data_IF_178719964649
#
_entry.id   IF_178719964649
#
_cell.length_a   1.000
_cell.length_b   1.000
_cell.length_c   1.000
_cell.angle_alpha   90.00
_cell.angle_beta   90.00
_cell.angle_gamma   90.00
#
_symmetry.space_group_name_H-M   'P 1'
#
loop_
_entity.id
_entity.type
_entity.pdbx_description
1 polymer ?
#
# COMPACT_ATOMS: atom_id res chain seq x y z
N UNK A 1 6.94 9.30 20.09
CA UNK A 1 6.75 9.99 19.70
C UNK A 1 5.46 9.20 19.00
N UNK A 2 4.74 9.93 18.48
CA UNK A 2 3.65 9.28 17.35
C UNK A 2 4.47 8.99 16.30
N UNK A 3 4.07 8.25 15.33
CA UNK A 3 3.97 8.13 13.76
C UNK A 3 3.80 9.23 13.07
N UNK A 4 4.96 9.65 12.52
CA UNK A 4 4.54 10.37 11.41
C UNK A 4 3.66 10.15 9.73
N UNK A 5 2.51 11.11 9.53
CA UNK A 5 1.70 10.47 8.54
C UNK A 5 2.57 11.73 7.45
N UNK A 6 2.94 10.72 5.94
CA UNK A 6 3.71 11.02 4.77
C UNK A 6 2.60 11.70 4.08
N UNK A 7 1.43 11.18 3.73
CA UNK A 7 0.46 11.00 2.68
C UNK A 7 -0.32 10.40 3.41
N UNK A 8 -1.92 11.06 2.72
CA UNK A 8 -2.90 10.62 3.33
C UNK A 8 -4.36 11.19 2.23
N UNK A 9 -4.69 9.97 1.60
CA UNK A 9 -5.39 10.21 0.06
C UNK A 9 -6.65 9.62 0.05
N UNK A 10 -7.75 10.34 -0.62
CA UNK A 10 -8.54 9.15 -1.32
C UNK A 10 -8.73 9.48 -3.02
N UNK A 11 -8.30 8.18 -3.72
CA UNK A 11 -8.21 8.49 -4.96
C UNK A 11 -9.68 7.69 -5.71
N UNK A 12 -10.20 8.53 -6.44
CA UNK A 12 -11.69 8.04 -6.90
C UNK A 12 -11.40 7.17 -8.13
N UNK A 13 -10.78 6.32 -8.26
CA UNK A 13 -10.05 5.46 -9.07
C UNK A 13 -10.72 3.63 -8.30
N UNK A 14 -10.86 3.12 -9.35
CA UNK A 14 -10.88 1.48 -9.68
C UNK A 14 -9.82 0.88 -9.37
N UNK A 15 -9.90 -0.06 -8.28
CA UNK A 15 -8.08 -0.74 -7.57
C UNK A 15 -7.83 -1.28 -8.76
N UNK A 16 -6.51 -1.59 -9.05
CA UNK A 16 -6.05 -2.47 -10.22
C UNK A 16 -5.57 -4.03 -9.70
N UNK A 17 -5.57 -4.77 -10.47
CA UNK A 17 -5.52 -5.90 -9.76
C UNK A 17 -3.99 -6.28 -10.66
N UNK A 18 -3.39 -7.56 -9.42
CA UNK A 18 -1.82 -7.63 -9.43
C UNK A 18 -2.37 -8.75 -10.90
N UNK A 19 -3.24 -9.33 -10.82
CA UNK A 19 -3.47 -10.29 -12.24
C UNK A 19 -3.54 -9.97 -13.83
N UNK A 20 -3.64 -8.82 -13.82
CA UNK A 20 -3.95 -7.66 -15.07
C UNK A 20 -2.63 -6.79 -15.12
N UNK A 21 -1.46 -6.85 -14.45
CA UNK A 21 -0.50 -6.45 -14.29
C UNK A 21 0.80 -6.25 -15.87
N UNK A 22 0.52 -7.74 -16.47
CA UNK A 22 1.41 -8.48 -17.02
C UNK A 22 0.59 -8.82 -18.54
N UNK A 23 1.20 -9.38 -19.42
CA UNK A 23 1.48 -9.75 -20.80
C UNK A 23 2.39 -11.15 -20.56
N UNK A 24 2.06 -12.43 -21.15
CA UNK A 24 2.99 -13.13 -22.12
C UNK A 24 4.33 -13.78 -20.54
N UNK A 25 3.91 -14.27 -19.49
CA UNK A 25 5.22 -14.56 -18.41
C UNK A 25 5.17 -13.17 -17.58
N UNK A 26 4.49 -12.04 -17.78
CA UNK A 26 5.78 -11.42 -16.81
C UNK A 26 6.00 -10.12 -17.40
N UNK A 27 6.32 -10.42 -18.59
CA UNK A 27 7.40 -9.77 -19.69
C UNK A 27 7.07 -8.09 -19.88
N UNK A 28 5.62 -8.03 -20.22
CA UNK A 28 5.28 -7.05 -20.98
C UNK A 28 3.85 -6.13 -19.97
N UNK A 29 4.03 -4.88 -19.74
CA UNK A 29 3.16 -4.14 -18.82
C UNK A 29 2.14 -4.19 -20.04
N UNK A 30 0.84 -4.83 -19.12
CA UNK A 30 -0.68 -3.85 -19.83
C UNK A 30 -0.48 -2.91 -20.15
N UNK A 31 -1.35 -2.17 -20.97
CA UNK A 31 -2.08 -0.53 -21.35
C UNK A 31 -2.80 -0.72 -20.02
N UNK A 32 -3.52 -0.77 -19.65
CA UNK A 32 -4.29 -0.98 -18.56
C UNK A 32 -2.86 -0.74 -17.37
N UNK A 33 -2.55 -1.20 -17.45
CA UNK A 33 -1.69 -1.40 -16.07
C UNK A 33 -0.95 0.12 -15.79
N UNK A 34 -0.63 0.42 -17.46
CA UNK A 34 0.38 1.52 -17.49
C UNK A 34 -0.76 3.13 -17.45
N UNK A 35 -1.95 2.96 -17.44
CA UNK A 35 -2.73 4.01 -17.38
C UNK A 35 -3.10 4.14 -15.84
N UNK A 36 -3.01 2.90 -15.41
CA UNK A 36 -2.99 3.15 -14.09
C UNK A 36 -1.72 3.64 -12.95
N UNK A 37 -1.13 3.28 -13.07
CA UNK A 37 0.15 4.08 -13.23
C UNK A 37 0.72 5.54 -13.00
N UNK A 38 -0.07 5.45 -14.29
CA UNK A 38 0.35 7.25 -14.93
C UNK A 38 -0.71 8.27 -14.04
N UNK A 39 -1.57 8.04 -13.91
CA UNK A 39 -2.54 8.15 -12.83
C UNK A 39 -2.56 8.25 -11.03
N UNK A 40 -1.75 7.40 -10.73
CA UNK A 40 -1.26 7.29 -9.18
C UNK A 40 -0.14 7.96 -9.66
N UNK A 41 0.64 8.15 -10.25
CA UNK A 41 2.04 9.17 -10.88
C UNK A 41 1.70 10.75 -10.28
N UNK A 42 0.59 10.97 -10.81
CA UNK A 42 -0.12 12.01 -11.50
C UNK A 42 -0.37 13.07 -10.25
N UNK A 43 -1.12 11.94 -9.20
CA UNK A 43 -1.95 12.12 -7.91
C UNK A 43 -0.80 12.08 -7.00
N UNK A 44 0.42 11.56 -7.02
CA UNK A 44 1.27 11.52 -5.68
C UNK A 44 2.47 12.01 -6.04
N UNK A 45 2.96 12.11 -7.36
CA UNK A 45 4.47 12.55 -7.51
C UNK A 45 4.49 13.73 -6.65
N UNK A 46 6.25 13.31 -5.95
CA UNK A 46 6.78 14.82 -5.31
C UNK A 46 7.65 14.12 -4.19
N UNK A 47 8.53 15.14 -3.83
CA UNK A 47 9.25 14.99 -2.91
C UNK A 47 8.59 14.63 -1.50
N UNK A 48 8.80 13.90 -0.85
CA UNK A 48 7.87 13.65 0.60
C UNK A 48 9.44 13.46 1.74
N UNK A 49 10.58 13.45 1.02
CA UNK A 49 11.56 13.54 2.53
C UNK A 49 11.88 12.02 2.85
N UNK A 50 11.45 11.00 1.94
CA UNK A 50 11.86 9.63 2.82
C UNK A 50 12.70 9.02 2.59
N UNK A 51 13.17 8.75 3.55
CA UNK A 51 15.10 8.71 3.48
C UNK A 51 15.30 7.03 3.60
N UNK A 52 16.17 6.39 3.00
CA UNK A 52 16.40 4.82 2.62
C UNK A 52 16.14 4.02 4.46
N UNK A 53 16.36 5.02 5.68
CA UNK A 53 16.24 3.82 6.77
C UNK A 53 15.38 4.09 7.09
N UNK A 54 14.25 4.43 6.89
CA UNK A 54 12.86 5.14 7.46
C UNK A 54 12.14 3.60 6.87
N UNK A 55 11.10 3.25 8.27
CA UNK A 55 10.47 1.98 7.96
C UNK A 55 8.93 2.60 7.65
N UNK A 56 8.13 2.15 7.10
CA UNK A 56 6.96 2.50 6.81
C UNK A 56 5.70 2.03 7.03
N UNK A 57 4.55 2.46 7.20
CA UNK A 57 3.25 1.52 7.32
C UNK A 57 2.52 1.62 6.53
N UNK A 58 1.50 0.98 5.34
CA UNK A 58 0.89 1.44 4.44
C UNK A 58 -0.38 1.07 5.14
N UNK A 59 -1.44 1.92 5.10
CA UNK A 59 -2.87 1.73 5.82
C UNK A 59 -3.95 1.77 4.30
N UNK A 60 -4.56 0.68 4.13
CA UNK A 60 -5.79 1.10 2.66
C UNK A 60 -6.92 0.68 3.03
N UNK A 61 -7.92 1.28 2.47
CA UNK A 61 -9.11 0.66 2.42
C UNK A 61 -9.49 1.13 0.86
N UNK A 62 -9.89 0.04 0.58
CA UNK A 62 -10.36 -0.73 -1.07
C UNK A 62 -11.61 -0.83 -1.42
N UNK A 63 -12.29 0.13 -2.51
CA UNK A 63 -13.64 0.03 -2.79
C UNK A 63 -13.54 -1.09 -3.66
N UNK A 64 -14.43 -1.70 -3.74
CA UNK A 64 -14.55 -2.89 -4.72
C UNK A 64 -15.91 -3.23 -5.23
N UNK A 65 -16.73 -2.94 -6.51
CA UNK A 65 -17.74 -3.01 -7.26
C UNK A 65 -18.24 -4.72 -7.13
N UNK A 66 -16.71 -5.85 -7.64
CA UNK A 66 -17.06 -6.73 -7.71
C UNK A 66 -16.77 -7.49 -6.52
N UNK A 67 -17.76 -8.34 -5.87
CA UNK A 67 -17.68 -9.50 -5.13
C UNK A 67 -16.85 -10.81 -4.98
N UNK A 68 -16.03 -10.68 -6.19
CA UNK A 68 -14.87 -11.59 -6.48
C UNK A 68 -13.65 -10.72 -6.52
N UNK A 69 -13.71 -9.75 -6.19
CA UNK A 69 -12.18 -9.18 -6.10
C UNK A 69 -11.62 -9.45 -4.90
N UNK A 70 -10.43 -9.65 -4.96
CA UNK A 70 -9.32 -10.14 -3.72
C UNK A 70 -8.61 -9.23 -3.32
N UNK A 71 -8.58 -9.23 -1.49
CA UNK A 71 -7.78 -7.94 -1.44
C UNK A 71 -6.01 -7.46 -1.47
N UNK A 72 -5.72 -8.74 -1.51
CA UNK A 72 -4.15 -9.05 -1.58
C UNK A 72 -3.89 -8.30 -3.16
N UNK A 73 -4.83 -8.73 -4.19
CA UNK A 73 -4.17 -8.20 -5.71
C UNK A 73 -4.42 -6.74 -5.92
N UNK A 74 -4.75 -6.38 -5.40
CA UNK A 74 -4.75 -4.34 -4.78
C UNK A 74 -3.21 -3.93 -4.78
N UNK A 75 -2.91 -4.79 -3.46
CA UNK A 75 -1.10 -4.15 -3.01
C UNK A 75 -0.06 -4.23 -4.24
N UNK A 76 -0.25 -5.22 -4.86
CA UNK A 76 1.42 -5.15 -6.01
C UNK A 76 1.13 -4.31 -6.96
N UNK A 77 0.44 -3.34 -7.54
CA UNK A 77 -0.04 -2.58 -8.73
C UNK A 77 -0.01 -1.12 -7.76
N UNK A 78 -0.30 -1.14 -6.67
CA UNK A 78 -0.68 0.05 -5.99
C UNK A 78 1.10 0.49 -5.55
N UNK A 79 1.64 -0.53 -4.88
CA UNK A 79 3.06 -0.17 -4.57
C UNK A 79 4.15 0.12 -5.46
N UNK A 80 4.29 -0.66 -6.40
CA UNK A 80 4.89 -0.32 -7.42
C UNK A 80 4.61 0.87 -8.23
N UNK A 81 3.63 1.74 -8.50
CA UNK A 81 3.42 2.65 -9.10
C UNK A 81 3.49 3.58 -8.12
N UNK A 82 3.19 3.85 -6.10
CA UNK A 82 4.08 4.58 -6.16
C UNK A 82 5.39 4.83 -5.47
N UNK A 83 6.16 4.02 -5.64
CA UNK A 83 7.69 3.89 -5.24
C UNK A 83 8.73 4.77 -6.27
N UNK A 84 8.16 4.48 -7.20
CA UNK A 84 9.02 5.83 -8.29
C UNK A 84 8.51 7.34 -8.35
N UNK A 85 7.32 7.68 -7.76
CA UNK A 85 6.79 8.62 -7.68
C UNK A 85 6.99 9.72 -6.19
N UNK A 86 7.42 8.39 -5.37
CA UNK A 86 7.29 9.11 -3.91
C UNK A 86 8.62 8.94 -3.07
N UNK A 87 9.44 8.25 -3.97
CA UNK A 87 11.09 8.06 -3.70
C UNK A 87 11.00 6.66 -2.63
N UNK A 88 10.90 5.98 -2.86
CA UNK A 88 10.88 4.83 -1.44
C UNK A 88 10.99 3.36 -2.46
N UNK A 89 11.43 2.22 -1.40
CA UNK A 89 11.54 1.27 -1.89
C UNK A 89 10.25 -0.16 -1.20
N UNK A 90 9.53 -0.70 -2.11
CA UNK A 90 9.04 -1.78 -0.83
C UNK A 90 9.41 -2.19 0.11
N UNK A 91 10.57 -2.17 0.10
CA UNK A 91 11.55 -3.30 1.20
C UNK A 91 11.64 -2.70 2.45
N UNK A 92 11.23 -1.43 2.28
CA UNK A 92 10.96 -0.17 3.85
C UNK A 92 9.26 -0.43 4.19
N UNK A 93 8.34 -1.53 3.24
CA UNK A 93 7.10 -1.22 4.21
C UNK A 93 7.11 -2.59 4.59
N UNK A 94 6.89 -2.28 5.91
CA UNK A 94 6.97 -3.13 7.46
C UNK A 94 6.09 -3.34 8.22
N UNK A 95 4.66 -2.91 7.55
CA UNK A 95 2.89 -3.45 7.59
C UNK A 95 2.15 -2.89 6.79
N UNK A 96 0.97 -3.88 6.44
CA UNK A 96 0.49 -3.04 5.48
C UNK A 96 -0.48 -3.80 6.15
N UNK A 97 -1.74 -2.67 6.52
CA UNK A 97 -2.99 -2.81 7.13
C UNK A 97 -4.55 -2.25 6.23
N UNK A 98 -4.69 -3.48 5.72
CA UNK A 98 -5.52 -2.95 4.48
C UNK A 98 -6.99 -3.54 5.10
N UNK A 99 -8.44 -3.19 4.51
CA UNK A 99 -9.61 -3.59 4.06
C UNK A 99 -10.00 -3.45 2.82
N UNK A 100 -11.20 -3.99 2.82
CA UNK A 100 -11.81 -3.93 1.64
C UNK A 100 -13.48 -3.55 2.12
N UNK A 101 -13.91 -2.34 1.16
CA UNK A 101 -15.40 -2.51 1.02
C UNK A 101 -16.19 -2.83 -0.26
N UNK A 102 -17.44 -3.22 -0.09
CA UNK A 102 -18.41 -3.34 -1.45
C UNK A 102 -18.92 -1.95 -1.58
N UNK A 103 -19.05 -1.39 -2.96
CA UNK A 103 -19.28 -0.48 -4.00
C UNK A 103 -20.42 -0.87 -4.84
N UNK A 104 -20.99 0.30 -5.20
CA UNK A 104 -21.59 0.17 -6.33
C UNK A 104 -20.91 0.88 -7.36
N UNK A 105 -21.07 0.03 -8.68
CA UNK A 105 -20.31 0.03 -9.40
C UNK A 105 -20.24 1.72 -10.08
N UNK A 106 -18.60 2.73 -10.59
CA UNK A 106 -18.69 3.98 -10.77
C UNK A 106 -18.67 4.53 -9.17
N UNK A 107 -18.38 3.76 -8.30
CA UNK A 107 -18.27 4.29 -7.00
C UNK A 107 -16.98 3.75 -5.76
N UNK A 108 -15.89 3.01 -7.34
CA UNK A 108 -14.80 2.56 -6.76
C UNK A 108 -13.61 3.67 -6.22
N UNK A 109 -12.93 3.45 -5.31
CA UNK A 109 -12.11 3.77 -4.79
C UNK A 109 -10.99 3.21 -3.93
N UNK A 110 -9.88 4.16 -4.02
CA UNK A 110 -8.44 3.54 -2.70
C UNK A 110 -8.04 4.78 -2.12
N UNK A 111 -8.47 4.89 -0.76
CA UNK A 111 -7.64 5.62 0.77
C UNK A 111 -6.91 4.50 1.08
N UNK A 112 -5.33 5.07 1.02
CA UNK A 112 -4.34 5.22 1.55
C UNK A 112 -4.01 6.37 2.19
N UNK A 113 -3.04 5.76 3.08
CA UNK A 113 -2.11 6.43 4.61
C UNK A 113 -1.16 5.53 4.40
N UNK A 114 -0.07 6.30 4.15
CA UNK A 114 1.81 6.39 4.45
C UNK A 114 2.69 6.69 5.85
N UNK A 115 2.40 6.35 6.74
CA UNK A 115 2.97 6.99 7.92
C UNK A 115 4.83 6.02 8.05
N UNK A 116 5.42 7.16 7.92
CA UNK A 116 6.81 6.79 8.72
C UNK A 116 7.04 6.37 10.27
N UNK A 117 7.45 5.44 10.45
CA UNK A 117 7.77 5.25 11.93
C UNK A 117 8.98 4.75 12.52
N UNK A 118 9.35 5.42 13.77
CA UNK A 118 10.70 4.82 14.42
C UNK A 118 10.75 3.70 14.86
N UNK A 119 12.34 3.19 15.11
CA UNK A 119 12.36 1.91 15.68
C UNK A 119 11.66 1.49 16.44
N UNK A 120 11.59 2.42 17.90
CA UNK A 120 10.98 2.34 18.72
C UNK A 120 9.92 2.44 19.01
N UNK A 121 8.81 2.88 18.17
CA UNK A 121 7.66 2.85 17.76
C UNK A 121 7.16 1.51 17.36
N UNK A 122 7.79 0.75 16.26
CA UNK A 122 7.88 -0.10 15.32
C UNK A 122 7.59 -1.67 16.42
N UNK A 123 8.74 -1.59 17.34
CA UNK A 123 8.94 -2.59 18.43
C UNK A 123 7.82 -2.84 19.45
N UNK A 124 7.84 -1.47 19.86
CA UNK A 124 6.11 -1.38 20.59
C UNK A 124 4.74 -1.57 20.00
N UNK A 125 4.91 -1.64 18.89
CA UNK A 125 3.90 -1.69 17.69
C UNK A 125 3.54 -3.72 17.61
N UNK A 126 4.69 -4.45 17.39
CA UNK A 126 4.63 -5.77 17.52
C UNK A 126 3.63 -6.16 18.65
N UNK A 127 4.48 -5.69 19.91
CA UNK A 127 4.30 -5.98 21.35
C UNK A 127 2.72 -6.31 21.62
N UNK A 128 2.21 -4.88 21.03
CA UNK A 128 0.82 -4.84 21.06
C UNK A 128 -0.02 -5.41 20.37
N UNK A 129 0.07 -5.74 19.24
CA UNK A 129 -0.38 -6.89 18.68
C UNK A 129 -0.46 -8.34 19.01
N UNK A 130 0.59 -8.66 19.61
CA UNK A 130 0.45 -9.91 20.28
C UNK A 130 0.68 -10.20 22.11
N UNK A 131 0.16 -9.48 22.58
CA UNK A 131 0.63 -9.64 23.82
C UNK A 131 0.71 -10.55 24.66
N UNK A 132 0.25 -11.88 24.34
CA UNK A 132 0.41 -13.01 24.97
C UNK A 132 2.13 -13.90 24.51
N UNK A 133 2.28 -13.33 23.91
CA UNK A 133 3.34 -13.67 22.78
C UNK A 133 4.94 -13.51 23.11
N UNK A 134 5.60 -14.29 23.15
CA UNK A 134 6.94 -13.74 23.54
C UNK A 134 7.93 -14.04 22.65
N UNK A 135 8.19 -13.42 21.96
CA UNK A 135 9.50 -13.52 20.32
C UNK A 135 10.86 -13.85 21.33
N UNK A 136 11.29 -15.13 20.70
CA UNK A 136 12.38 -15.71 21.38
C UNK A 136 12.65 -16.24 22.67
N UNK A 137 11.84 -15.80 23.33
CA UNK A 137 11.31 -16.86 24.95
C UNK A 137 11.77 -18.17 24.20
N UNK A 138 12.02 -19.29 25.19
CA UNK A 138 11.89 -20.57 24.73
C UNK A 138 11.46 -21.15 26.75
N UNK A 139 10.46 -22.01 26.72
CA UNK A 139 9.98 -22.53 27.54
C UNK A 139 10.51 -23.46 28.49
#
# INVERSE_FOLDING_TARGET
>A
MASQTIVEVRINQKPFSANKMHYRDGKIDTKEYKEFRSNIRELLEGDYGIKPTDKLRLTLIVGYSSKLADLDNAFKPLLDSMQPCMGFDDRQVFEIKAMKNHVKKGEEYIMLRLDRMTDNQWGKRQAQMFPKFHIGEKE
#
